data_IF_157074123629
#
_entry.id   IF_157074123629
#
_cell.length_a   1.000
_cell.length_b   1.000
_cell.length_c   1.000
_cell.angle_alpha   90.00
_cell.angle_beta   90.00
_cell.angle_gamma   90.00
#
_symmetry.space_group_name_H-M   'P 1'
#
loop_
_entity.id
_entity.type
_entity.pdbx_description
1 polymer ?
#
# COMPACT_ATOMS: atom_id res chain seq x y z
N UNK A 1 50.62 -26.16 2.49
CA UNK A 1 51.43 -25.92 3.58
C UNK A 1 51.61 -24.83 4.13
N UNK A 2 51.36 -24.78 5.79
CA UNK A 2 51.34 -23.78 6.52
C UNK A 2 50.21 -22.39 7.08
N UNK A 3 49.86 -22.57 7.58
CA UNK A 3 48.54 -22.44 8.62
C UNK A 3 49.46 -21.03 9.36
N UNK A 4 48.28 -20.10 10.04
CA UNK A 4 48.52 -19.23 11.00
C UNK A 4 47.22 -19.09 11.82
N UNK A 5 46.89 -19.67 12.78
CA UNK A 5 46.05 -19.36 13.70
C UNK A 5 46.36 -18.15 14.52
N UNK A 6 45.23 -17.88 15.56
CA UNK A 6 45.21 -17.03 17.04
C UNK A 6 45.23 -15.57 16.91
N UNK A 7 43.86 -14.89 17.98
CA UNK A 7 43.78 -15.49 19.41
C UNK A 7 42.42 -14.78 19.79
N UNK A 8 41.91 -15.82 20.56
CA UNK A 8 41.06 -15.50 21.84
C UNK A 8 40.72 -14.41 22.65
N UNK A 9 39.55 -13.54 22.91
CA UNK A 9 39.57 -13.03 24.02
C UNK A 9 38.24 -13.14 24.41
N UNK A 10 37.90 -14.26 25.50
CA UNK A 10 36.97 -14.36 26.54
C UNK A 10 37.25 -13.51 27.73
N UNK A 11 36.48 -12.63 28.29
CA UNK A 11 36.87 -12.10 29.40
C UNK A 11 35.76 -12.34 30.33
N UNK A 12 36.40 -12.73 31.57
CA UNK A 12 35.65 -13.49 32.53
C UNK A 12 34.78 -11.90 33.98
N UNK A 13 33.69 -12.65 33.75
CA UNK A 13 32.35 -12.05 34.96
C UNK A 13 32.96 -11.05 36.06
N UNK A 14 32.01 -10.62 36.02
CA UNK A 14 32.15 -10.01 37.36
C UNK A 14 30.83 -10.09 38.42
N UNK A 15 30.96 -11.10 39.61
CA UNK A 15 29.85 -11.11 40.89
C UNK A 15 29.68 -9.63 41.33
N UNK A 16 28.36 -9.46 41.60
CA UNK A 16 28.08 -8.65 42.30
C UNK A 16 27.17 -9.01 42.96
N UNK A 17 27.39 -8.83 44.92
CA UNK A 17 27.17 -9.66 45.58
C UNK A 17 25.61 -9.74 45.75
N UNK A 18 24.75 -10.39 46.49
CA UNK A 18 23.88 -10.41 47.57
C UNK A 18 23.15 -9.24 47.73
N UNK A 19 21.69 -8.75 47.58
CA UNK A 19 20.77 -8.09 48.09
C UNK A 19 19.43 -8.92 48.24
N UNK A 20 19.57 -9.33 49.10
CA UNK A 20 18.28 -10.46 49.65
C UNK A 20 16.73 -9.99 49.15
N UNK A 21 16.04 -10.52 48.50
CA UNK A 21 14.41 -10.43 48.22
C UNK A 21 14.10 -11.65 48.34
N UNK A 22 12.84 -12.15 48.66
CA UNK A 22 12.24 -13.09 48.81
C UNK A 22 11.49 -13.78 47.40
N UNK A 23 10.84 -14.63 46.85
CA UNK A 23 10.72 -15.05 46.06
C UNK A 23 9.23 -15.21 46.44
N UNK A 24 8.36 -14.07 46.71
CA UNK A 24 6.84 -14.02 46.67
C UNK A 24 6.52 -14.62 44.97
N UNK A 25 6.15 -15.42 45.05
CA UNK A 25 5.51 -16.65 43.85
C UNK A 25 4.20 -16.23 43.12
N UNK A 26 3.59 -14.65 43.61
CA UNK A 26 2.52 -14.16 42.71
C UNK A 26 2.67 -12.89 41.49
N UNK A 27 4.33 -12.22 41.41
CA UNK A 27 4.62 -11.43 40.53
C UNK A 27 5.08 -12.20 39.22
N UNK A 28 5.71 -13.20 39.12
CA UNK A 28 6.02 -13.81 37.67
C UNK A 28 4.92 -14.15 36.72
N UNK A 29 3.55 -14.41 36.87
CA UNK A 29 2.70 -15.00 36.29
C UNK A 29 2.08 -13.86 36.01
N UNK A 30 2.04 -12.61 36.53
CA UNK A 30 1.68 -11.41 35.62
C UNK A 30 2.46 -10.50 34.13
N UNK A 31 3.65 -11.27 34.38
CA UNK A 31 4.52 -10.85 33.15
C UNK A 31 4.85 -12.46 32.17
N UNK A 32 4.37 -13.50 33.29
CA UNK A 32 4.59 -15.17 31.95
C UNK A 32 3.03 -14.81 31.05
N UNK A 33 2.04 -13.76 32.06
CA UNK A 33 0.73 -14.29 30.97
C UNK A 33 0.22 -13.20 29.87
N UNK A 34 1.97 -12.21 29.29
CA UNK A 34 1.97 -11.27 28.70
C UNK A 34 3.04 -12.23 27.65
N UNK A 35 2.81 -12.94 26.96
CA UNK A 35 3.63 -13.49 25.75
C UNK A 35 2.77 -14.80 25.63
N UNK A 36 1.42 -14.92 25.37
CA UNK A 36 1.27 -15.50 24.32
C UNK A 36 1.05 -14.99 23.00
N UNK A 37 2.06 -15.01 22.17
CA UNK A 37 1.97 -14.59 21.33
C UNK A 37 0.46 -15.05 20.68
N UNK A 38 -0.55 -14.22 20.69
CA UNK A 38 -1.20 -14.19 19.98
C UNK A 38 -0.96 -14.05 18.23
N UNK A 39 -0.89 -15.26 17.79
CA UNK A 39 -1.19 -15.49 16.79
C UNK A 39 -2.38 -14.74 16.11
N UNK A 40 -2.73 -13.59 16.03
CA UNK A 40 -4.09 -13.27 15.63
C UNK A 40 -3.72 -13.28 14.15
N UNK A 41 -4.09 -14.66 13.59
CA UNK A 41 -4.48 -15.19 12.69
C UNK A 41 -5.94 -14.21 12.10
N UNK A 42 -5.78 -12.83 11.76
CA UNK A 42 -7.06 -12.85 11.35
C UNK A 42 -7.68 -13.49 10.63
N UNK A 43 -8.60 -13.48 10.93
CA UNK A 43 -9.75 -13.80 9.32
C UNK A 43 -10.11 -12.65 9.19
N UNK A 44 -9.49 -11.90 8.39
CA UNK A 44 -10.52 -10.59 7.66
C UNK A 44 -11.09 -11.38 7.21
N UNK A 45 -12.44 -11.03 6.94
CA UNK A 45 -13.72 -11.74 6.27
C UNK A 45 -13.21 -11.02 4.78
N UNK A 46 -13.44 -11.89 4.07
CA UNK A 46 -13.54 -10.80 2.14
C UNK A 46 -14.26 -10.00 2.40
N UNK A 47 -14.97 -9.57 3.33
CA UNK A 47 -16.18 -8.23 3.42
C UNK A 47 -14.64 -6.98 4.09
N UNK A 48 -14.54 -7.56 4.95
CA UNK A 48 -13.16 -6.57 5.75
C UNK A 48 -12.01 -6.11 4.64
N UNK A 49 -11.78 -6.96 4.06
CA UNK A 49 -10.42 -7.63 3.34
C UNK A 49 -10.83 -6.27 2.16
N UNK A 50 -12.04 -6.49 1.23
CA UNK A 50 -12.47 -5.19 0.24
C UNK A 50 -13.00 -3.96 0.57
N UNK A 51 -13.27 -3.88 2.12
CA UNK A 51 -13.40 -3.01 2.65
C UNK A 51 -12.09 -2.27 2.81
N UNK A 52 -11.21 -3.05 3.29
CA UNK A 52 -9.70 -2.58 3.68
C UNK A 52 -9.14 -1.68 2.42
N UNK A 53 -9.02 -2.15 1.00
CA UNK A 53 -8.29 -2.44 -0.19
C UNK A 53 -8.84 -0.80 -0.72
N UNK A 54 -10.38 -0.68 -0.55
CA UNK A 54 -11.05 0.38 -1.43
C UNK A 54 -11.01 1.98 -0.64
N UNK A 55 -10.70 1.56 1.08
CA UNK A 55 -10.43 2.43 1.64
C UNK A 55 -9.10 3.34 1.44
N UNK A 56 -8.00 2.27 1.14
CA UNK A 56 -6.39 2.36 1.01
C UNK A 56 -6.53 3.48 -0.48
N UNK A 57 -7.45 2.71 -1.38
CA UNK A 57 -7.26 2.92 -2.52
C UNK A 57 -7.76 4.38 -2.47
N UNK A 58 -8.82 4.76 -2.44
CA UNK A 58 -9.49 6.30 -1.73
C UNK A 58 -8.77 7.09 -1.09
N UNK A 59 -7.98 6.85 -0.12
CA UNK A 59 -6.85 7.50 0.47
C UNK A 59 -5.68 8.19 -0.06
N UNK A 60 -5.23 6.90 -0.89
CA UNK A 60 -4.05 6.64 -2.06
C UNK A 60 -4.04 7.82 -2.90
N UNK A 61 -5.37 8.31 -3.48
CA UNK A 61 -5.79 9.17 -4.60
C UNK A 61 -6.32 10.75 -4.25
N UNK A 62 -6.71 10.72 -3.13
CA UNK A 62 -6.79 11.39 -2.34
C UNK A 62 -5.65 12.63 -1.59
N UNK A 63 -4.43 11.56 -1.25
CA UNK A 63 -3.00 12.16 -1.48
C UNK A 63 -2.51 13.13 -2.72
N UNK A 64 -2.73 11.66 -3.80
CA UNK A 64 -2.31 12.29 -5.20
C UNK A 64 -2.63 13.71 -5.24
N UNK A 65 -4.33 13.56 -5.64
CA UNK A 65 -4.51 15.02 -5.74
C UNK A 65 -3.92 16.01 -4.96
N UNK A 66 -3.76 15.62 -3.50
CA UNK A 66 -3.14 17.04 -2.80
C UNK A 66 -4.24 17.89 -2.66
N UNK A 67 -3.67 19.25 -1.92
CA UNK A 67 -4.72 20.06 -1.53
C UNK A 67 -5.24 21.05 -2.49
N UNK A 68 -4.53 21.10 -3.81
CA UNK A 68 -4.82 22.05 -4.82
C UNK A 68 -5.65 21.26 -5.76
N UNK A 69 -5.73 19.81 -6.20
CA UNK A 69 -6.42 19.34 -7.12
C UNK A 69 -7.38 18.65 -6.61
N UNK A 70 -7.60 18.32 -5.36
CA UNK A 70 -8.18 17.77 -4.54
C UNK A 70 -9.70 18.24 -4.80
N UNK A 71 -9.82 19.03 -3.71
CA UNK A 71 -10.78 19.75 -3.83
C UNK A 71 -11.52 20.20 -4.70
N UNK A 72 -11.40 20.50 -6.39
CA UNK A 72 -12.11 20.40 -7.09
C UNK A 72 -12.39 19.93 -8.28
N UNK A 73 -11.82 18.63 -8.18
CA UNK A 73 -11.70 17.37 -9.01
C UNK A 73 -13.19 16.10 -7.94
N UNK A 74 -13.19 16.36 -6.30
CA UNK A 74 -13.35 15.25 -5.76
C UNK A 74 -14.88 14.62 -6.01
N UNK A 75 -15.92 15.74 -6.44
CA UNK A 75 -16.94 15.36 -6.90
C UNK A 75 -16.96 14.22 -8.08
N UNK A 76 -16.64 14.99 -9.18
CA UNK A 76 -16.29 14.07 -10.22
C UNK A 76 -15.59 13.18 -10.57
N UNK A 77 -14.81 13.29 -9.01
CA UNK A 77 -14.13 11.59 -9.52
C UNK A 77 -14.64 10.57 -8.78
N UNK A 78 -15.58 10.66 -7.15
CA UNK A 78 -16.14 9.78 -6.74
C UNK A 78 -17.14 9.41 -7.49
N UNK A 79 -17.79 10.42 -8.30
CA UNK A 79 -19.09 9.95 -8.84
C UNK A 79 -18.74 8.91 -10.57
N UNK A 80 -17.90 9.42 -10.64
CA UNK A 80 -17.28 8.87 -12.30
C UNK A 80 -15.97 7.79 -12.18
N UNK A 81 -15.33 8.57 -11.59
CA UNK A 81 -13.69 7.75 -11.74
C UNK A 81 -13.31 6.24 -10.89
N UNK A 82 -13.82 6.65 -9.57
CA UNK A 82 -13.99 5.87 -8.58
C UNK A 82 -14.78 4.14 -8.75
N UNK A 83 -15.69 4.48 -8.95
CA UNK A 83 -16.65 3.32 -9.03
C UNK A 83 -16.11 2.20 -9.92
N UNK A 84 -15.85 2.74 -10.97
CA UNK A 84 -14.68 1.53 -12.07
C UNK A 84 -13.43 1.47 -11.63
N UNK A 85 -12.70 2.00 -10.73
CA UNK A 85 -11.63 1.76 -9.78
C UNK A 85 -12.06 0.29 -9.42
N UNK A 86 -12.34 0.40 -8.30
CA UNK A 86 -13.58 -0.03 -7.46
C UNK A 86 -14.00 -1.39 -8.52
N UNK A 87 -14.80 -1.54 -9.19
CA UNK A 87 -15.14 -2.76 -10.11
C UNK A 87 -13.53 -3.15 -10.74
N UNK A 88 -12.45 -2.58 -11.41
CA UNK A 88 -11.23 -3.14 -11.69
C UNK A 88 -10.67 -3.95 -11.07
N UNK A 89 -10.78 -3.24 -9.43
CA UNK A 89 -10.50 -4.13 -8.65
C UNK A 89 -10.77 -5.60 -8.23
N UNK A 90 -12.68 -5.55 -8.11
CA UNK A 90 -13.15 -6.77 -8.22
C UNK A 90 -13.44 -7.59 -9.66
N UNK A 91 -12.58 -7.60 -10.60
CA UNK A 91 -12.69 -7.98 -11.42
C UNK A 91 -10.99 -8.95 -11.65
N UNK A 92 -9.97 -8.20 -11.28
CA UNK A 92 -8.67 -8.56 -11.27
C UNK A 92 -8.95 -9.36 -9.95
N UNK A 93 -9.67 -9.32 -8.69
CA UNK A 93 -9.40 -10.45 -7.73
C UNK A 93 -10.45 -11.52 -7.96
N UNK A 94 -11.57 -11.26 -8.73
CA UNK A 94 -12.06 -12.30 -9.58
C UNK A 94 -11.76 -13.38 -10.59
N UNK A 95 -10.60 -12.64 -11.16
CA UNK A 95 -9.36 -13.09 -12.34
C UNK A 95 -8.26 -14.21 -11.35
N UNK A 96 -7.92 -13.49 -10.33
CA UNK A 96 -7.19 -14.61 -9.39
C UNK A 96 -7.77 -15.36 -8.46
N UNK A 97 -9.11 -16.35 -8.59
CA UNK A 97 -10.13 -16.76 -7.88
C UNK A 97 -9.19 -18.56 -7.65
N UNK A 98 -8.10 -18.80 -8.06
CA UNK A 98 -7.82 -20.15 -7.85
C UNK A 98 -6.68 -20.16 -7.09
N UNK A 99 -6.21 -19.18 -6.49
CA UNK A 99 -5.29 -18.73 -5.18
C UNK A 99 -5.57 -18.19 -4.01
N UNK A 100 -6.66 -18.51 -3.38
CA UNK A 100 -7.05 -17.89 -2.00
C UNK A 100 -5.97 -17.17 -1.01
N UNK A 101 -4.74 -18.02 -1.63
CA UNK A 101 -3.41 -17.69 -0.67
C UNK A 101 -3.20 -16.44 -0.96
N UNK A 102 -3.15 -15.48 -2.18
CA UNK A 102 -2.48 -14.20 -2.12
C UNK A 102 -3.13 -12.81 -1.49
N UNK A 103 -2.49 -12.73 -0.71
CA UNK A 103 -2.29 -11.60 0.43
C UNK A 103 -1.91 -10.25 -0.62
N UNK A 104 -3.31 -9.35 -0.68
CA UNK A 104 -3.12 -8.19 -1.76
C UNK A 104 -2.49 -7.05 -0.51
N UNK A 105 -1.72 -5.83 -1.12
CA UNK A 105 -1.25 -4.87 -0.39
C UNK A 105 -1.42 -3.82 -1.13
N UNK A 106 -2.06 -2.32 -1.15
CA UNK A 106 -1.92 -1.15 -1.73
C UNK A 106 -0.71 -0.53 -1.29
N UNK A 107 0.17 0.18 -2.38
CA UNK A 107 1.06 0.98 -2.22
C UNK A 107 0.08 2.43 -1.65
N UNK A 108 1.26 3.12 -1.00
CA UNK A 108 1.19 3.83 -0.08
C UNK A 108 1.94 5.44 -0.34
N UNK A 109 2.70 5.29 -1.82
CA UNK A 109 3.82 6.33 -1.75
C UNK A 109 3.16 6.73 -3.67
N UNK A 110 2.19 7.44 -3.32
CA UNK A 110 1.99 8.04 -4.28
C UNK A 110 2.78 9.12 -5.41
N UNK A 111 3.48 8.92 -6.52
CA UNK A 111 4.36 9.82 -7.28
C UNK A 111 3.69 11.38 -7.40
N UNK A 112 4.23 12.34 -6.72
CA UNK A 112 4.43 13.99 -7.49
C UNK A 112 4.87 14.31 -8.63
N UNK A 113 4.82 15.48 -8.67
CA UNK A 113 5.41 16.04 -9.96
C UNK A 113 4.70 15.83 -10.91
N UNK A 114 4.90 15.21 -12.27
CA UNK A 114 4.26 14.99 -13.43
C UNK A 114 4.39 13.53 -13.70
N UNK A 115 4.41 12.43 -12.16
CA UNK A 115 4.34 11.37 -12.07
C UNK A 115 2.89 10.99 -12.23
N UNK A 116 2.76 9.74 -13.38
CA UNK A 116 0.97 9.04 -13.50
C UNK A 116 1.00 8.50 -12.03
N UNK A 117 1.66 7.72 -11.88
CA UNK A 117 1.26 6.78 -10.76
C UNK A 117 0.40 7.39 -9.98
N UNK A 118 -0.88 7.00 -9.22
CA UNK A 118 -1.40 6.74 -8.18
C UNK A 118 -1.12 6.16 -7.28
N UNK A 119 -1.02 4.55 -7.42
CA UNK A 119 -1.22 3.41 -6.63
C UNK A 119 -0.72 2.09 -6.97
N UNK A 120 -0.73 1.08 -6.76
CA UNK A 120 -0.66 -0.49 -7.43
C UNK A 120 -1.27 -1.15 -6.37
N UNK A 121 -1.63 -2.01 -6.48
CA UNK A 121 -2.04 -3.52 -5.81
C UNK A 121 -1.16 -4.54 -6.26
N UNK A 122 -0.64 -5.40 -5.31
CA UNK A 122 0.81 -6.03 -5.32
C UNK A 122 0.05 -7.09 -4.12
N UNK A 123 1.07 -8.47 -5.04
CA UNK A 123 0.97 -9.41 -3.69
C UNK A 123 1.94 -9.40 -2.25
N UNK A 124 1.37 -9.43 -1.35
CA UNK A 124 2.42 -9.24 0.24
C UNK A 124 3.81 -9.91 -0.10
N UNK A 125 3.72 -11.32 -0.51
CA UNK A 125 4.24 -12.56 -0.22
C UNK A 125 5.57 -12.28 -1.32
N UNK A 126 4.75 -12.05 -2.84
CA UNK A 126 6.07 -12.40 -3.95
C UNK A 126 6.73 -10.81 -4.17
N UNK A 127 5.88 -9.43 -3.79
CA UNK A 127 5.94 -8.38 -4.32
C UNK A 127 5.98 -8.00 -5.73
N UNK A 128 5.13 -9.04 -6.17
CA UNK A 128 4.53 -8.39 -7.61
C UNK A 128 3.42 -7.30 -7.48
N UNK A 129 3.51 -6.88 -8.84
CA UNK A 129 2.05 -5.96 -9.13
C UNK A 129 1.29 -6.82 -9.77
N UNK A 130 -0.13 -6.59 -9.01
CA UNK A 130 -1.33 -7.17 -10.24
C UNK A 130 -2.11 -6.31 -10.97
N UNK A 131 -2.32 -4.70 -10.08
CA UNK A 131 -3.35 -4.19 -10.79
C UNK A 131 -2.68 -2.74 -10.42
N UNK A 132 -1.63 -1.53 -11.56
CA UNK A 132 -1.30 -0.17 -11.42
C UNK A 132 -3.03 0.64 -11.47
N UNK A 133 -3.15 1.60 -10.79
CA UNK A 133 -3.80 2.87 -10.87
C UNK A 133 -3.20 3.88 -11.18
N UNK A 134 -3.25 4.64 -12.35
CA UNK A 134 -2.33 6.10 -13.10
C UNK A 134 -3.49 7.16 -13.44
N UNK A 135 -3.01 8.38 -13.29
CA UNK A 135 -3.32 9.31 -14.06
C UNK A 135 -2.68 10.36 -15.03
N UNK A 136 -2.90 10.99 -15.86
CA UNK A 136 -1.69 11.59 -17.00
C UNK A 136 -2.84 13.31 -16.97
N UNK A 137 -2.06 13.94 -17.22
CA UNK A 137 -2.35 15.33 -17.45
C UNK A 137 -2.36 15.38 -19.20
N UNK A 138 -3.66 15.33 -19.95
CA UNK A 138 -3.45 15.63 -20.97
C UNK A 138 -4.14 16.72 -21.47
N UNK A 139 -3.25 17.57 -22.76
CA UNK A 139 -3.94 18.77 -23.02
C UNK A 139 -4.83 18.69 -24.56
N UNK A 140 -5.92 18.77 -24.61
CA UNK A 140 -6.39 18.71 -25.71
C UNK A 140 -6.60 20.22 -25.87
N UNK A 141 -6.40 20.51 -28.00
CA UNK A 141 -5.65 21.54 -28.69
C UNK A 141 -7.60 22.34 -28.35
N UNK A 142 -7.50 23.67 -28.40
CA UNK A 142 -8.67 24.56 -27.87
C UNK A 142 -9.63 24.09 -26.87
N UNK A 143 -9.48 22.75 -26.30
CA UNK A 143 -10.17 22.70 -24.97
C UNK A 143 -9.57 22.44 -23.29
N UNK A 144 -8.23 22.89 -23.24
CA UNK A 144 -7.78 22.36 -22.09
C UNK A 144 -7.45 21.35 -21.98
N UNK A 145 -7.02 21.57 -20.48
CA UNK A 145 -5.87 20.22 -19.60
C UNK A 145 -7.30 19.73 -19.36
N UNK A 146 -7.23 18.26 -19.18
CA UNK A 146 -7.66 16.82 -18.60
C UNK A 146 -7.18 16.19 -17.99
N UNK A 147 -8.02 15.21 -16.79
CA UNK A 147 -7.06 14.13 -16.00
C UNK A 147 -7.56 12.79 -16.99
N UNK A 148 -6.96 12.57 -17.46
CA UNK A 148 -7.43 11.08 -17.64
C UNK A 148 -6.58 9.84 -16.65
N UNK A 149 -7.57 8.72 -16.28
CA UNK A 149 -7.39 8.13 -15.55
C UNK A 149 -7.41 6.43 -16.14
N UNK A 150 -6.49 5.49 -15.78
CA UNK A 150 -6.34 4.28 -16.35
C UNK A 150 -5.70 3.28 -15.45
N UNK A 151 -6.37 2.03 -15.64
CA UNK A 151 -5.28 1.19 -14.89
C UNK A 151 -4.63 0.40 -16.32
N UNK A 152 -3.76 -0.81 -15.68
CA UNK A 152 -3.03 -1.55 -15.77
C UNK A 152 -2.78 -2.85 -15.28
N UNK A 153 -3.10 -4.14 -15.88
CA UNK A 153 -2.99 -5.73 -15.13
C UNK A 153 -1.80 -6.35 -15.32
N UNK A 154 -1.58 -7.48 -14.67
CA UNK A 154 -0.23 -8.11 -14.91
C UNK A 154 -0.64 -9.14 -16.27
N UNK A 155 -1.73 -9.24 -16.15
CA UNK A 155 -2.07 -10.36 -17.22
C UNK A 155 -1.39 -10.16 -18.73
N UNK A 156 -0.92 -9.30 -19.51
CA UNK A 156 -0.56 -8.58 -20.61
C UNK A 156 0.94 -7.78 -20.22
N UNK A 157 1.44 -8.00 -18.56
CA UNK A 157 2.37 -7.42 -18.12
C UNK A 157 2.59 -5.83 -17.84
N UNK A 158 1.41 -4.85 -18.23
CA UNK A 158 1.26 -4.18 -17.68
C UNK A 158 1.57 -3.34 -19.06
N UNK A 159 1.30 -3.84 -20.06
CA UNK A 159 1.05 -2.87 -21.60
C UNK A 159 0.45 -1.96 -22.02
N UNK A 160 -1.37 -2.72 -21.77
CA UNK A 160 -2.56 -1.80 -22.23
C UNK A 160 -2.56 -0.91 -20.90
N UNK A 161 -3.49 0.29 -21.43
CA UNK A 161 -3.88 1.84 -20.66
C UNK A 161 -5.06 1.23 -20.78
N UNK A 162 -6.02 0.82 -19.80
CA UNK A 162 -7.34 0.25 -19.88
C UNK A 162 -8.07 1.75 -19.28
N UNK A 163 -8.79 2.41 -20.05
CA UNK A 163 -9.32 3.80 -19.62
C UNK A 163 -10.29 3.67 -18.28
N UNK A 164 -10.44 4.51 -17.84
CA UNK A 164 -11.53 4.88 -16.35
C UNK A 164 -12.01 6.00 -16.81
N UNK A 165 -11.88 6.39 -17.69
CA UNK A 165 -12.55 7.95 -17.69
C UNK A 165 -11.42 9.32 -17.55
N UNK A 166 -12.36 10.59 -17.54
CA UNK A 166 -11.62 11.65 -17.60
C UNK A 166 -12.23 13.09 -16.75
N UNK A 167 -11.37 13.92 -16.23
CA UNK A 167 -12.11 14.75 -15.70
C UNK A 167 -11.83 15.99 -16.50
N UNK A 168 -12.07 17.05 -16.66
CA UNK A 168 -12.00 18.15 -17.60
C UNK A 168 -11.34 19.21 -15.96
N UNK A 169 -10.00 19.63 -16.47
CA UNK A 169 -9.71 20.71 -15.54
C UNK A 169 -10.03 21.61 -15.52
N UNK A 170 -9.15 22.87 -16.82
CA UNK A 170 -9.71 24.16 -17.26
C UNK A 170 -8.38 24.34 -18.54
N UNK A 171 -8.82 25.22 -19.35
CA UNK A 171 -7.84 25.56 -20.11
C UNK A 171 -5.96 26.08 -19.56
N UNK A 172 -6.16 26.55 -18.36
CA UNK A 172 -4.39 26.73 -17.72
C UNK A 172 -4.28 25.30 -17.43
N UNK A 173 -3.15 25.56 -17.28
CA UNK A 173 -2.22 24.08 -16.95
C UNK A 173 -2.23 23.79 -14.86
N UNK A 174 -2.48 22.57 -14.92
CA UNK A 174 -2.69 22.63 -13.50
C UNK A 174 -1.62 22.20 -12.82
N UNK A 175 -1.50 22.63 -10.91
CA UNK A 175 -0.78 22.43 -10.12
C UNK A 175 -0.05 20.74 -10.80
N UNK A 176 1.00 21.10 -9.72
CA UNK A 176 1.69 19.51 -10.16
C UNK A 176 1.10 18.39 -9.05
N UNK A 177 1.54 17.09 -9.09
CA UNK A 177 0.69 16.44 -8.04
C UNK A 177 1.25 16.16 -6.97
N UNK A 178 0.46 16.32 -5.67
CA UNK A 178 1.17 16.60 -4.20
C UNK A 178 1.05 18.18 -3.96
N UNK A 179 0.45 18.78 -4.58
CA UNK A 179 0.79 20.31 -4.22
C UNK A 179 -0.60 20.82 -3.60
#
# INVERSE_FOLDING_TARGET
MKMKLTKFFTVLVAIITFGMVSPDHDLWDSFLDQKEEKQVQSSETKADFATSVYSLAKEQSDIKFGTRIGPVIKEDYYEMIFPKMEEAIQMTYASLHTDQTIQWKVSENPAGGSSEKIFHIYNERTREDLIRFHVRTDLRPKDGYYFNFHYHTWEDNFVSHIDMGEIYWSKNQPPKWLS
#
